data_IF_521726448453
#
_entry.id   IF_521726448453
#
_cell.length_a   1.000
_cell.length_b   1.000
_cell.length_c   1.000
_cell.angle_alpha   90.00
_cell.angle_beta   90.00
_cell.angle_gamma   90.00
#
_symmetry.space_group_name_H-M   'P 1'
#
loop_
_entity.id
_entity.type
_entity.pdbx_description
1 polymer ?
#
# COMPACT_ATOMS: atom_id res chain seq x y z
N UNK A 1 45.34 -46.72 36.42
CA UNK A 1 45.92 -47.81 35.00
C UNK A 1 44.62 -47.60 34.37
N UNK A 2 44.37 -46.02 33.86
CA UNK A 2 44.67 -45.79 31.91
C UNK A 2 44.13 -47.32 31.75
N UNK A 3 42.96 -47.06 30.51
CA UNK A 3 43.09 -47.20 29.13
C UNK A 3 41.99 -46.42 28.69
N UNK A 4 42.33 -45.22 27.33
CA UNK A 4 41.83 -44.89 26.46
C UNK A 4 40.83 -46.29 25.27
N UNK A 5 40.12 -46.13 24.48
CA UNK A 5 39.41 -44.70 23.56
C UNK A 5 38.62 -45.09 23.18
N UNK A 6 37.61 -43.93 22.43
CA UNK A 6 36.51 -44.03 21.67
C UNK A 6 35.74 -42.77 21.47
N UNK A 7 36.30 -41.51 20.78
CA UNK A 7 35.59 -40.50 20.01
C UNK A 7 34.38 -41.23 19.12
N UNK A 8 33.39 -40.80 19.36
CA UNK A 8 32.00 -41.04 18.45
C UNK A 8 31.28 -39.32 18.60
N UNK A 9 31.72 -38.47 17.54
CA UNK A 9 30.84 -37.19 17.15
C UNK A 9 29.44 -37.76 17.43
N UNK A 10 29.08 -36.93 18.15
CA UNK A 10 27.51 -36.60 17.84
C UNK A 10 27.13 -34.94 17.69
N UNK A 11 26.74 -34.81 16.53
CA UNK A 11 26.25 -33.27 16.20
C UNK A 11 25.82 -32.49 17.59
N UNK A 12 26.14 -31.60 17.89
CA UNK A 12 25.11 -30.49 19.05
C UNK A 12 24.00 -30.12 18.48
N UNK A 13 22.90 -30.33 18.90
CA UNK A 13 21.68 -29.69 18.20
C UNK A 13 21.43 -28.25 19.52
N UNK A 14 21.96 -27.26 18.76
CA UNK A 14 21.46 -26.23 19.27
C UNK A 14 20.25 -25.56 19.42
N UNK A 15 19.22 -25.90 19.88
CA UNK A 15 18.35 -25.03 20.60
C UNK A 15 18.31 -23.44 20.05
N UNK A 16 17.77 -23.03 19.54
CA UNK A 16 17.39 -21.83 18.81
C UNK A 16 16.45 -21.37 19.88
N UNK A 17 16.53 -20.41 21.32
CA UNK A 17 15.38 -20.22 21.71
C UNK A 17 15.52 -18.48 21.51
N UNK A 18 14.41 -18.34 20.43
CA UNK A 18 14.38 -16.88 20.06
C UNK A 18 13.46 -16.20 21.89
N UNK A 19 15.06 -15.64 22.47
CA UNK A 19 14.71 -15.00 23.44
C UNK A 19 13.44 -13.56 23.29
N UNK A 20 12.51 -13.09 24.04
CA UNK A 20 11.48 -12.33 24.50
C UNK A 20 12.60 -10.86 24.87
N UNK A 21 13.68 -10.99 24.88
CA UNK A 21 14.38 -10.20 24.94
C UNK A 21 14.54 -8.76 23.70
N UNK A 22 14.47 -9.65 22.40
CA UNK A 22 14.76 -8.81 21.31
C UNK A 22 13.87 -7.61 21.12
N UNK A 23 12.93 -7.79 21.49
CA UNK A 23 11.99 -6.67 21.46
C UNK A 23 11.80 -5.55 21.89
N UNK A 24 12.53 -5.22 23.34
CA UNK A 24 13.43 -3.95 24.14
C UNK A 24 13.82 -3.54 22.92
N UNK A 25 15.09 -3.57 22.41
CA UNK A 25 15.84 -3.21 21.27
C UNK A 25 14.69 -1.83 20.10
N UNK A 26 13.94 -2.56 19.77
CA UNK A 26 13.49 -1.71 18.56
C UNK A 26 12.43 -0.56 18.70
N UNK A 27 12.27 -0.37 19.99
CA UNK A 27 11.67 0.51 20.83
C UNK A 27 12.25 1.91 21.10
N UNK A 28 13.67 2.12 21.35
CA UNK A 28 14.69 2.95 21.51
C UNK A 28 15.29 3.81 21.04
N UNK A 29 15.01 4.21 19.03
CA UNK A 29 15.58 5.19 18.56
C UNK A 29 14.75 5.99 17.68
N UNK A 30 14.89 7.23 17.99
CA UNK A 30 14.25 7.90 16.52
C UNK A 30 12.94 8.06 16.34
N UNK A 31 12.25 7.01 16.14
CA UNK A 31 11.28 7.17 15.02
C UNK A 31 9.48 7.29 15.72
N UNK A 32 9.64 7.64 16.93
CA UNK A 32 8.60 8.25 17.75
C UNK A 32 7.94 10.08 17.18
N UNK A 33 9.84 10.41 17.09
CA UNK A 33 9.32 11.98 16.76
C UNK A 33 9.05 11.82 15.27
N UNK A 34 9.77 11.00 14.48
CA UNK A 34 9.43 11.20 12.63
C UNK A 34 7.72 10.58 12.62
N UNK A 35 7.38 9.47 13.40
CA UNK A 35 5.95 9.35 13.26
C UNK A 35 4.87 10.78 13.77
N UNK A 36 5.29 11.08 14.88
CA UNK A 36 4.65 12.17 15.41
C UNK A 36 4.52 12.85 14.28
N UNK A 37 5.55 13.47 13.81
CA UNK A 37 5.54 15.08 12.62
C UNK A 37 4.55 14.55 11.75
N UNK A 38 4.28 13.11 10.53
CA UNK A 38 3.24 12.54 9.99
C UNK A 38 2.11 12.62 10.10
N UNK A 39 1.98 12.43 10.99
CA UNK A 39 0.24 12.55 12.31
C UNK A 39 -0.40 13.71 11.58
N UNK A 40 0.30 15.05 11.24
CA UNK A 40 -0.87 16.20 11.30
C UNK A 40 -1.05 16.33 9.39
N UNK A 41 -0.26 15.65 8.70
CA UNK A 41 -0.59 15.48 6.70
C UNK A 41 -1.59 14.69 6.65
N UNK A 42 -2.45 14.77 6.11
CA UNK A 42 -3.73 13.58 6.08
C UNK A 42 -3.11 12.66 4.97
N UNK A 43 -3.54 11.80 4.66
CA UNK A 43 -3.32 10.91 3.74
C UNK A 43 -3.00 11.03 2.35
N UNK A 44 -4.01 11.68 2.14
CA UNK A 44 -4.73 12.00 0.28
C UNK A 44 -4.74 13.52 0.81
N UNK A 45 -3.92 14.33 -0.02
CA UNK A 45 -4.23 15.90 0.33
C UNK A 45 -4.82 16.19 -0.85
N UNK A 46 -5.35 17.58 -0.92
CA UNK A 46 -6.45 18.12 -1.78
C UNK A 46 -5.94 18.11 -3.21
N UNK A 47 -6.42 18.44 -4.45
CA UNK A 47 -5.77 19.28 -5.23
C UNK A 47 -5.24 20.59 -5.14
N UNK A 48 -3.39 20.51 -5.94
CA UNK A 48 -3.18 21.47 -5.50
C UNK A 48 -2.12 22.33 -7.26
N UNK A 49 -2.64 23.83 -6.97
CA UNK A 49 -1.88 23.90 -8.35
C UNK A 49 -0.46 23.62 -8.39
N UNK A 50 0.14 23.37 -9.68
CA UNK A 50 1.93 23.03 -10.00
C UNK A 50 2.67 23.94 -9.06
N UNK A 51 2.25 25.08 -9.28
CA UNK A 51 2.88 26.27 -8.36
C UNK A 51 3.33 25.80 -6.79
N UNK A 52 2.52 25.28 -6.36
CA UNK A 52 2.49 24.85 -4.69
C UNK A 52 3.79 23.89 -4.81
N UNK A 53 3.89 23.03 -5.80
CA UNK A 53 5.18 22.33 -5.96
C UNK A 53 6.45 23.05 -6.45
N UNK A 54 6.46 24.11 -6.98
CA UNK A 54 7.39 24.79 -7.59
C UNK A 54 8.06 25.62 -6.89
N UNK A 55 7.36 26.11 -5.99
CA UNK A 55 7.61 27.42 -4.28
C UNK A 55 8.51 26.21 -3.18
N UNK A 56 8.27 24.36 -3.53
CA UNK A 56 8.94 24.17 -2.94
C UNK A 56 10.57 24.10 -3.46
N UNK A 57 10.47 24.01 -4.01
CA UNK A 57 11.87 24.16 -5.31
C UNK A 57 12.89 25.33 -5.39
N UNK A 58 12.10 26.26 -4.79
CA UNK A 58 12.15 27.84 -5.23
C UNK A 58 13.67 28.22 -5.14
N UNK A 59 14.30 27.92 -3.65
CA UNK A 59 15.67 27.59 -3.02
C UNK A 59 16.60 26.51 -3.14
N UNK A 60 16.17 25.86 -4.32
CA UNK A 60 16.90 24.21 -4.70
C UNK A 60 17.23 23.84 -5.82
N UNK A 61 17.58 23.09 -6.30
CA UNK A 61 18.03 22.90 -8.16
C UNK A 61 17.24 23.68 -8.95
N UNK A 62 18.18 24.25 -9.88
CA UNK A 62 17.41 25.08 -10.57
C UNK A 62 16.71 24.00 -12.08
N UNK A 63 17.51 22.61 -12.25
CA UNK A 63 16.73 21.65 -12.82
C UNK A 63 15.80 21.38 -12.55
N UNK A 64 14.95 21.29 -11.43
CA UNK A 64 14.22 20.62 -10.88
C UNK A 64 13.39 21.56 -10.60
N UNK A 65 13.26 22.73 -10.77
CA UNK A 65 11.98 24.03 -11.21
C UNK A 65 11.81 23.66 -12.67
N UNK A 66 12.67 23.79 -14.00
CA UNK A 66 12.79 23.80 -15.10
C UNK A 66 11.58 22.66 -15.64
N UNK A 67 12.15 21.46 -14.95
CA UNK A 67 11.08 20.03 -14.83
C UNK A 67 9.71 20.07 -14.20
N UNK A 68 9.32 20.92 -13.22
CA UNK A 68 8.20 21.60 -13.02
C UNK A 68 7.39 22.39 -13.73
N UNK A 69 8.27 23.52 -14.52
CA UNK A 69 7.74 24.13 -15.54
C UNK A 69 7.15 23.31 -16.82
N UNK A 70 7.83 22.45 -17.55
CA UNK A 70 7.68 21.45 -18.64
C UNK A 70 6.23 20.33 -18.13
N UNK A 71 6.23 20.61 -16.48
CA UNK A 71 4.76 20.11 -16.48
C UNK A 71 3.62 20.16 -15.79
N UNK A 72 3.83 21.20 -16.08
CA UNK A 72 2.90 22.56 -16.05
C UNK A 72 1.83 23.05 -16.93
N UNK A 73 2.96 22.75 -18.12
CA UNK A 73 2.34 23.03 -19.38
C UNK A 73 1.15 21.80 -19.81
N UNK A 74 1.41 20.18 -19.19
CA UNK A 74 0.99 18.94 -19.47
C UNK A 74 -0.32 18.82 -18.56
N UNK A 75 -0.18 19.41 -16.71
CA UNK A 75 -0.61 18.55 -16.07
C UNK A 75 -1.35 20.01 -15.22
N UNK A 76 -2.70 20.17 -14.96
CA UNK A 76 -3.09 21.49 -14.52
C UNK A 76 -3.28 21.27 -12.65
N UNK A 77 -3.25 20.08 -11.98
CA UNK A 77 -2.82 20.05 -10.38
C UNK A 77 -2.16 18.74 -10.41
N UNK A 78 -1.76 18.61 -8.67
CA UNK A 78 -0.85 17.79 -8.71
C UNK A 78 -2.24 17.31 -6.94
N UNK A 79 -1.68 16.21 -6.60
CA UNK A 79 -2.76 15.98 -5.06
C UNK A 79 -1.36 14.93 -4.26
N UNK A 80 -0.96 15.48 -3.28
CA UNK A 80 0.21 14.78 -2.43
C UNK A 80 -0.44 13.42 -1.57
N UNK A 81 0.23 12.58 -1.75
CA UNK A 81 0.03 11.69 -0.61
C UNK A 81 1.35 11.29 0.44
N UNK A 82 1.15 11.09 2.00
CA UNK A 82 1.40 10.91 2.96
C UNK A 82 2.74 10.25 2.73
N UNK A 83 4.12 10.59 3.34
CA UNK A 83 4.85 9.95 3.22
C UNK A 83 5.37 8.71 4.05
N UNK A 84 4.26 7.83 4.28
CA UNK A 84 4.52 6.81 5.26
C UNK A 84 4.99 5.38 4.76
N UNK A 85 5.51 5.04 3.39
CA UNK A 85 5.68 4.09 2.34
C UNK A 85 4.44 3.67 1.89
N UNK A 86 3.61 3.83 1.98
CA UNK A 86 2.79 3.40 1.62
C UNK A 86 2.25 4.14 0.15
N UNK A 87 2.86 5.50 -0.32
CA UNK A 87 2.77 6.16 -1.01
C UNK A 87 2.17 6.01 -2.95
N UNK A 88 2.99 4.74 -2.99
CA UNK A 88 2.45 4.51 -4.25
C UNK A 88 1.05 3.70 -4.20
N UNK A 89 0.64 2.90 -3.31
CA UNK A 89 -0.29 2.54 -3.38
C UNK A 89 -1.56 3.00 -3.08
N UNK A 90 -0.87 3.83 -2.13
CA UNK A 90 -1.94 4.81 -1.42
C UNK A 90 -2.68 5.92 -2.77
N UNK A 91 -1.70 6.76 -3.48
CA UNK A 91 -2.00 6.94 -4.66
C UNK A 91 -2.75 6.46 -6.25
N UNK A 92 -2.25 5.47 -6.52
CA UNK A 92 -2.80 4.48 -7.09
C UNK A 92 -4.21 4.16 -6.70
N UNK A 93 -4.55 3.92 -5.36
CA UNK A 93 -6.25 3.78 -4.70
C UNK A 93 -7.24 4.98 -5.39
N UNK A 94 -6.41 6.18 -4.37
CA UNK A 94 -7.02 7.76 -5.33
C UNK A 94 -7.53 7.74 -6.48
N UNK A 95 -6.31 7.01 -7.21
CA UNK A 95 -6.31 8.24 -8.34
C UNK A 95 -7.68 6.59 -9.27
N UNK A 96 -7.32 5.45 -9.15
CA UNK A 96 -8.30 4.64 -9.68
C UNK A 96 -9.46 4.89 -9.66
N UNK A 97 -9.71 5.08 -7.90
CA UNK A 97 -11.33 4.88 -8.09
C UNK A 97 -11.91 6.74 -8.12
N UNK A 98 -11.09 8.06 -8.34
CA UNK A 98 -11.34 8.94 -8.94
C UNK A 98 -11.93 8.60 -10.26
N UNK A 99 -10.91 7.97 -11.03
CA UNK A 99 -10.91 8.40 -12.25
C UNK A 99 -12.27 7.38 -12.56
N UNK A 100 -12.60 6.08 -11.89
CA UNK A 100 -14.01 5.44 -12.32
C UNK A 100 -15.30 6.13 -11.53
N UNK A 101 -15.11 6.87 -10.56
CA UNK A 101 -15.95 8.05 -10.24
C UNK A 101 -16.37 8.88 -11.11
N UNK A 102 -14.89 9.16 -12.19
CA UNK A 102 -15.40 10.84 -12.95
C UNK A 102 -16.16 10.07 -13.94
N UNK A 103 -15.44 8.82 -14.53
CA UNK A 103 -16.31 8.56 -15.91
C UNK A 103 -17.13 7.28 -15.90
N UNK A 104 -17.54 6.73 -14.63
CA UNK A 104 -18.44 5.68 -14.48
C UNK A 104 -18.77 4.52 -15.43
N UNK A 105 -17.33 4.05 -15.82
CA UNK A 105 -16.90 2.68 -16.58
C UNK A 105 -17.17 1.53 -15.86
N UNK A 106 -17.99 0.73 -16.32
CA UNK A 106 -18.82 0.14 -15.83
C UNK A 106 -18.26 -1.29 -16.31
N UNK A 107 -17.68 -1.16 -17.34
CA UNK A 107 -17.08 -2.58 -18.18
C UNK A 107 -15.80 -2.10 -17.60
N UNK A 108 -14.76 -1.57 -17.18
CA UNK A 108 -13.66 -1.66 -16.41
C UNK A 108 -14.21 -2.25 -14.89
N UNK A 109 -15.11 -1.60 -14.34
CA UNK A 109 -15.34 -2.06 -12.88
C UNK A 109 -15.94 -3.86 -13.04
N UNK A 110 -16.37 -4.24 -14.19
CA UNK A 110 -16.70 -5.76 -14.19
C UNK A 110 -15.24 -6.36 -14.46
N UNK A 111 -14.40 -5.79 -15.31
CA UNK A 111 -13.20 -6.31 -15.72
C UNK A 111 -12.31 -6.45 -14.55
N UNK A 112 -12.12 -5.89 -13.78
CA UNK A 112 -11.34 -5.81 -12.61
C UNK A 112 -12.03 -6.35 -11.48
N UNK A 113 -13.44 -6.54 -11.41
CA UNK A 113 -13.81 -7.63 -10.12
C UNK A 113 -13.31 -8.94 -10.58
N UNK A 114 -13.65 -9.26 -12.09
CA UNK A 114 -13.31 -10.47 -12.50
C UNK A 114 -11.79 -10.77 -12.00
N UNK A 115 -10.69 -9.87 -12.08
CA UNK A 115 -9.12 -10.33 -11.92
C UNK A 115 -9.15 -10.25 -10.70
N UNK A 116 -10.08 -9.66 -9.77
CA UNK A 116 -9.96 -9.46 -8.53
C UNK A 116 -10.15 -11.07 -7.42
N UNK A 117 -10.98 -12.02 -8.49
CA UNK A 117 -11.37 -12.96 -8.15
C UNK A 117 -9.94 -14.30 -8.51
N UNK A 118 -10.01 -13.79 -9.56
CA UNK A 118 -8.93 -14.47 -9.81
C UNK A 118 -7.62 -14.07 -9.10
N UNK A 119 -7.42 -13.14 -8.96
CA UNK A 119 -6.08 -12.97 -7.77
C UNK A 119 -6.38 -13.66 -6.45
N UNK A 120 -7.67 -13.44 -5.61
CA UNK A 120 -8.07 -14.44 -4.47
C UNK A 120 -7.81 -16.01 -5.11
N UNK A 121 -7.80 -16.61 -6.18
CA UNK A 121 -7.87 -17.81 -6.53
C UNK A 121 -6.13 -18.31 -6.31
N UNK A 122 -5.21 -16.99 -6.90
CA UNK A 122 -4.22 -17.36 -7.39
C UNK A 122 -3.22 -17.30 -5.76
N UNK A 123 -3.85 -16.57 -4.69
CA UNK A 123 -3.38 -16.54 -3.63
C UNK A 123 -4.00 -17.40 -2.66
N UNK A 124 -4.83 -18.43 -2.83
CA UNK A 124 -5.30 -19.73 -2.20
C UNK A 124 -3.79 -20.63 -2.97
N UNK A 125 -4.04 -20.49 -4.21
CA UNK A 125 -3.14 -21.69 -4.73
C UNK A 125 -1.83 -21.48 -4.25
N UNK A 126 -1.47 -20.67 -3.53
CA UNK A 126 -0.01 -19.99 -3.25
C UNK A 126 0.10 -20.71 -1.56
N UNK A 127 -0.93 -20.75 -1.31
CA UNK A 127 -1.18 -21.53 0.55
C UNK A 127 -1.43 -20.74 1.44
N UNK A 128 -2.26 -19.33 0.80
CA UNK A 128 -2.49 -18.69 1.60
C UNK A 128 -4.18 -18.68 1.85
N UNK A 129 -4.53 -18.73 3.44
CA UNK A 129 -5.76 -19.12 3.86
C UNK A 129 -7.00 -17.85 3.83
N UNK A 130 -8.10 -18.38 3.19
CA UNK A 130 -8.96 -17.25 3.29
C UNK A 130 -8.69 -16.04 4.27
N UNK A 131 -9.42 -16.23 5.60
CA UNK A 131 -9.51 -15.57 6.46
C UNK A 131 -8.01 -14.56 6.52
N UNK A 132 -6.92 -14.87 6.00
CA UNK A 132 -6.02 -13.94 6.23
C UNK A 132 -6.04 -12.45 5.20
N UNK A 133 -6.94 -12.81 4.35
CA UNK A 133 -6.61 -11.13 3.14
C UNK A 133 -8.35 -11.21 2.89
N UNK A 134 -9.62 -11.97 3.25
CA UNK A 134 -10.87 -11.90 2.63
C UNK A 134 -11.24 -10.79 3.21
N UNK A 135 -11.02 -9.93 3.86
CA UNK A 135 -11.76 -8.71 4.54
C UNK A 135 -11.33 -7.57 4.14
N UNK A 136 -9.81 -7.52 3.40
CA UNK A 136 -9.26 -6.30 2.63
C UNK A 136 -9.51 -6.34 1.03
N UNK A 137 -9.85 -7.99 0.49
CA UNK A 137 -10.67 -7.86 -0.89
C UNK A 137 -12.05 -7.44 -0.81
N UNK A 138 -12.90 -7.55 0.52
CA UNK A 138 -14.53 -6.97 0.54
C UNK A 138 -14.47 -5.91 0.81
N UNK A 139 -13.82 -4.94 1.15
CA UNK A 139 -13.29 -3.61 1.66
C UNK A 139 -12.83 -2.88 0.28
N UNK A 140 -12.12 -3.45 -0.42
CA UNK A 140 -11.73 -2.85 -2.09
C UNK A 140 -12.89 -2.60 -3.00
N UNK A 141 -13.57 -4.37 -2.95
CA UNK A 141 -14.55 -4.09 -3.85
C UNK A 141 -15.60 -3.54 -3.32
N UNK A 142 -16.54 -3.14 -1.95
CA UNK A 142 -17.24 -2.45 -1.72
C UNK A 142 -16.59 -0.53 -2.32
N UNK A 143 -15.60 -0.54 -1.85
CA UNK A 143 -14.91 0.88 -2.42
C UNK A 143 -15.44 0.95 -3.75
N UNK A 144 -15.01 -0.18 -4.78
CA UNK A 144 -15.66 0.39 -6.29
C UNK A 144 -16.58 -0.06 -6.53
N UNK A 145 -17.77 -0.70 -5.72
CA UNK A 145 -19.19 -0.55 -5.52
C UNK A 145 -19.48 1.46 -5.80
N UNK A 146 -19.35 1.74 -4.17
CA UNK A 146 -19.81 2.99 -4.19
C UNK A 146 -19.51 4.06 -5.15
N UNK A 147 -18.04 3.53 -5.84
CA UNK A 147 -17.77 4.86 -6.53
C UNK A 147 -18.76 4.54 -7.88
N UNK A 148 -19.60 3.81 -8.47
CA UNK A 148 -20.65 3.85 -9.24
C UNK A 148 -21.80 4.55 -9.10
N UNK A 149 -22.52 5.12 -9.44
CA UNK A 149 -23.59 6.24 -9.30
C UNK A 149 -24.91 5.40 -10.07
N UNK A 150 -25.86 5.42 -9.12
CA UNK A 150 -27.40 4.55 -9.40
C UNK A 150 -27.41 3.37 -8.37
N UNK A 151 -26.62 3.43 -7.50
CA UNK A 151 -26.70 2.48 -6.15
C UNK A 151 -27.33 3.20 -4.95
N UNK A 152 -27.57 2.03 -4.36
CA UNK A 152 -27.95 3.26 -2.96
C UNK A 152 -27.02 3.62 -2.03
N UNK A 153 -25.73 3.04 -2.67
CA UNK A 153 -24.40 3.42 -1.52
C UNK A 153 -23.76 4.48 -2.32
N UNK A 154 -23.97 5.11 -3.29
CA UNK A 154 -22.98 5.82 -4.40
C UNK A 154 -22.78 6.96 -3.31
N UNK A 155 -20.95 7.14 -3.56
CA UNK A 155 -20.51 8.25 -2.69
C UNK A 155 -20.07 9.29 -3.61
N UNK A 156 -19.98 10.63 -3.02
CA UNK A 156 -19.52 11.90 -3.51
C UNK A 156 -18.14 11.92 -3.38
N UNK A 157 -17.62 12.75 -4.44
CA UNK A 157 -16.01 13.04 -4.43
C UNK A 157 -15.41 13.41 -3.31
N UNK A 158 -16.02 13.82 -2.59
CA UNK A 158 -15.84 14.70 -1.08
C UNK A 158 -16.03 13.60 -0.07
N UNK A 159 -17.01 12.24 -0.40
CA UNK A 159 -16.95 10.98 0.52
C UNK A 159 -15.52 10.24 0.17
N UNK A 160 -15.16 10.13 -1.16
CA UNK A 160 -14.40 9.65 -1.63
C UNK A 160 -12.98 9.39 -1.16
N UNK A 161 -13.06 11.37 -0.91
CA UNK A 161 -11.56 11.47 -0.13
C UNK A 161 -11.83 11.74 1.29
N UNK A 162 -12.78 11.38 1.89
CA UNK A 162 -12.75 11.43 3.09
C UNK A 162 -12.22 10.11 3.55
N UNK A 163 -13.11 8.93 2.75
CA UNK A 163 -12.56 7.46 3.14
C UNK A 163 -11.27 7.21 2.76
N UNK A 164 -10.71 7.64 1.77
CA UNK A 164 -9.07 7.75 1.67
C UNK A 164 -8.45 8.31 2.92
N UNK A 165 -8.67 9.56 3.26
CA UNK A 165 -8.26 9.56 4.74
C UNK A 165 -8.26 8.78 5.63
N UNK A 166 -9.40 8.04 6.10
CA UNK A 166 -9.58 7.42 7.06
C UNK A 166 -8.96 6.47 7.54
N UNK A 167 -8.33 6.18 8.56
CA UNK A 167 -6.93 5.29 8.71
C UNK A 167 -7.44 3.50 8.10
N UNK A 168 -9.04 3.06 8.47
CA UNK A 168 -9.51 1.97 8.59
C UNK A 168 -9.27 1.42 7.18
N UNK A 169 -10.25 2.12 6.29
CA UNK A 169 -10.07 2.39 4.73
C UNK A 169 -9.16 2.05 4.45
N UNK A 170 -8.65 3.35 4.23
CA UNK A 170 -7.39 3.58 3.51
C UNK A 170 -6.05 2.68 4.05
N UNK A 171 -5.51 2.30 4.87
CA UNK A 171 -4.85 0.73 5.01
C UNK A 171 -5.15 -0.29 4.76
N UNK A 172 -6.85 -0.63 4.87
CA UNK A 172 -7.22 -2.05 4.16
C UNK A 172 -6.87 -1.96 3.00
N UNK A 173 -7.38 -1.07 2.28
CA UNK A 173 -7.29 -1.29 0.52
C UNK A 173 -5.57 -0.69 0.20
N UNK A 174 -4.87 -0.08 1.54
CA UNK A 174 -3.27 -0.45 0.41
C UNK A 174 -3.07 -2.04 0.76
N UNK A 175 -3.33 -2.64 1.80
CA UNK A 175 -3.64 -4.00 1.64
C UNK A 175 -3.75 -4.91 1.36
N UNK A 176 -4.69 -4.58 0.67
CA UNK A 176 -5.73 -5.38 -0.43
C UNK A 176 -4.32 -5.56 -1.86
N UNK A 177 -3.79 -4.40 -2.09
CA UNK A 177 -2.81 -4.07 -3.56
C UNK A 177 -1.61 -4.59 -3.25
N UNK A 178 -1.13 -4.74 -1.82
CA UNK A 178 0.17 -5.43 -1.43
C UNK A 178 -0.34 -6.79 -1.37
N UNK A 179 -1.23 -7.51 -1.17
CA UNK A 179 -1.97 -8.74 -1.18
C UNK A 179 -1.70 -9.31 -2.49
N UNK A 180 -2.30 -8.70 -3.75
CA UNK A 180 -2.18 -8.93 -5.18
C UNK A 180 -1.15 -9.01 -5.64
N UNK A 181 0.00 -7.34 -5.00
CA UNK A 181 1.19 -7.57 -5.86
C UNK A 181 2.16 -8.46 -5.61
N UNK A 182 1.78 -9.11 -4.12
CA UNK A 182 2.62 -10.59 -3.72
C UNK A 182 2.02 -11.83 -4.39
N UNK A 183 1.01 -11.77 -4.46
CA UNK A 183 0.39 -12.99 -5.36
C UNK A 183 0.80 -13.41 -6.48
N UNK A 184 0.89 -12.14 -7.54
CA UNK A 184 1.79 -11.64 -8.88
C UNK A 184 3.10 -11.96 -9.40
N UNK A 185 3.72 -11.06 -8.05
CA UNK A 185 5.27 -11.75 -7.82
C UNK A 185 5.33 -13.24 -7.63
N UNK A 186 5.10 -13.80 -7.12
CA UNK A 186 5.40 -15.12 -6.66
C UNK A 186 5.01 -15.81 -7.76
N UNK A 187 3.60 -15.74 -8.29
CA UNK A 187 3.10 -16.32 -8.96
C UNK A 187 4.36 -16.10 -10.83
N UNK A 188 4.41 -15.05 -10.59
CA UNK A 188 5.64 -15.15 -11.65
C UNK A 188 6.88 -15.82 -11.49
N UNK A 189 7.27 -15.66 -9.87
CA UNK A 189 8.66 -16.24 -9.65
C UNK A 189 8.26 -17.92 -9.64
N UNK A 190 7.22 -18.81 -10.37
CA UNK A 190 6.77 -20.00 -9.86
C UNK A 190 7.16 -20.10 -11.62
N UNK A 191 7.19 -19.51 -12.60
CA UNK A 191 7.58 -19.70 -13.68
C UNK A 191 8.71 -19.69 -14.31
N UNK A 192 9.88 -19.42 -13.52
CA UNK A 192 11.55 -19.66 -13.33
C UNK A 192 11.88 -21.12 -12.81
#
# INVERSE_FOLDING_TARGET
MQNQEGQLAADGETEVTCGIEDWANFGGGGDGDVMQQQSSVPFVGDKEPLSALAAEYQSGSPILLQKIEMLGDKYVAIRRTRGDGNCFFRSFMFSYLEHILEKQDRVEVDRIKANVEECRKTLQSLGYVDFTFEDFFALFLEQLDDVLQGNETSISHEELLNRSREQSVSDYVVMFFRFVTSGEIRKALRVF
#
